data_IF_751705096649
#
_entry.id   IF_751705096649
#
_cell.length_a   1.000
_cell.length_b   1.000
_cell.length_c   1.000
_cell.angle_alpha   90.00
_cell.angle_beta   90.00
_cell.angle_gamma   90.00
#
_symmetry.space_group_name_H-M   'P 1'
#
loop_
_entity.id
_entity.type
_entity.pdbx_description
1 polymer ?
#
# COMPACT_ATOMS: atom_id res chain seq x y z
N UNK A 1 17.12 -7.96 4.71
CA UNK A 1 15.82 -8.37 3.93
C UNK A 1 15.85 -9.40 4.83
N UNK A 2 14.28 -9.70 5.34
CA UNK A 2 13.24 -10.77 5.33
C UNK A 2 12.38 -11.07 4.54
N UNK A 3 11.94 -12.51 4.56
CA UNK A 3 10.59 -12.56 4.12
C UNK A 3 9.60 -12.94 4.86
N UNK A 4 8.40 -12.54 4.53
CA UNK A 4 7.95 -12.69 5.71
C UNK A 4 6.11 -13.36 4.74
N UNK A 5 5.35 -14.07 5.48
CA UNK A 5 3.65 -14.17 4.26
C UNK A 5 3.23 -13.17 4.39
N UNK A 6 2.41 -12.93 3.38
CA UNK A 6 1.73 -11.69 3.25
C UNK A 6 0.55 -10.90 4.08
N UNK A 7 0.06 -12.37 4.48
CA UNK A 7 -0.81 -11.22 6.08
C UNK A 7 0.28 -10.67 7.15
N UNK A 8 1.22 -11.66 7.45
CA UNK A 8 2.00 -11.37 8.61
C UNK A 8 2.80 -9.74 7.84
N UNK A 9 2.94 -9.68 6.66
CA UNK A 9 3.65 -8.65 6.04
C UNK A 9 2.52 -7.29 6.39
N UNK A 10 1.05 -7.32 5.94
CA UNK A 10 0.06 -5.87 6.08
C UNK A 10 0.44 -5.88 7.78
N UNK A 11 0.30 -7.06 8.56
CA UNK A 11 -0.29 -6.87 10.01
C UNK A 11 1.21 -6.15 10.57
N UNK A 12 2.29 -6.35 10.16
CA UNK A 12 3.58 -5.34 11.01
C UNK A 12 3.48 -4.34 10.05
N UNK A 13 3.00 -3.76 9.00
CA UNK A 13 2.77 -2.29 8.42
C UNK A 13 1.51 -1.68 9.75
N UNK A 14 0.21 -2.43 10.02
CA UNK A 14 -0.66 -2.28 10.70
C UNK A 14 -0.05 -1.86 12.36
N UNK A 15 0.50 -2.51 13.03
CA UNK A 15 0.84 -2.55 14.03
C UNK A 15 2.21 -1.21 13.89
N UNK A 16 3.11 -1.44 13.54
CA UNK A 16 4.06 -0.26 13.29
C UNK A 16 3.45 0.77 13.29
N UNK A 17 2.29 1.55 12.49
CA UNK A 17 1.81 2.42 12.51
C UNK A 17 1.06 2.54 13.98
N UNK A 18 0.42 1.94 14.53
CA UNK A 18 -0.67 2.29 15.61
C UNK A 18 0.63 2.22 16.35
N UNK A 19 1.48 1.68 16.82
CA UNK A 19 2.78 2.21 17.83
C UNK A 19 3.88 3.17 17.70
N UNK A 20 3.26 4.60 16.63
CA UNK A 20 3.64 5.45 16.34
C UNK A 20 4.48 5.55 15.50
N UNK A 21 5.33 4.25 14.83
CA UNK A 21 6.37 4.48 13.82
C UNK A 21 5.78 4.57 12.55
N UNK A 22 6.20 4.97 11.64
CA UNK A 22 6.23 5.36 10.19
C UNK A 22 7.64 4.52 9.48
N UNK A 23 6.62 4.26 7.79
CA UNK A 23 6.85 3.36 7.20
C UNK A 23 7.64 3.65 5.77
N UNK A 24 8.72 3.58 5.09
CA UNK A 24 9.79 3.63 3.97
C UNK A 24 9.13 2.33 3.54
N UNK A 25 8.38 2.50 2.26
CA UNK A 25 7.67 1.45 1.47
C UNK A 25 8.46 2.03 -0.25
N UNK A 26 8.81 0.90 -0.95
CA UNK A 26 9.48 0.44 -2.04
C UNK A 26 7.79 -0.24 -2.67
N UNK A 27 7.38 0.25 -4.00
CA UNK A 27 5.71 -0.23 -4.11
C UNK A 27 6.27 0.55 -5.86
N UNK A 28 5.33 -0.87 -6.72
CA UNK A 28 4.81 -0.45 -7.91
C UNK A 28 4.01 0.97 -8.24
N UNK A 29 3.98 1.72 -8.86
CA UNK A 29 2.80 2.88 -8.75
C UNK A 29 2.22 2.71 -10.41
N UNK A 30 2.92 2.33 -11.57
CA UNK A 30 2.42 2.22 -12.89
C UNK A 30 1.16 1.52 -13.20
N UNK A 31 0.09 1.70 -12.10
CA UNK A 31 -0.64 1.12 -12.47
C UNK A 31 -2.30 2.24 -12.77
N UNK A 32 -3.29 1.80 -13.75
CA UNK A 32 -4.20 2.43 -13.84
C UNK A 32 -4.56 3.02 -12.61
N UNK A 33 -4.87 2.33 -11.86
CA UNK A 33 -5.54 2.73 -10.47
C UNK A 33 -4.77 3.57 -9.24
N UNK A 34 -3.61 4.11 -9.86
CA UNK A 34 -3.12 4.59 -8.95
C UNK A 34 -3.02 5.80 -9.40
N UNK A 35 -3.32 7.04 -8.44
CA UNK A 35 -3.94 8.75 -8.95
C UNK A 35 -3.49 9.60 -8.08
N UNK A 36 -2.13 9.97 -8.07
CA UNK A 36 -1.81 10.90 -7.35
C UNK A 36 -2.74 12.39 -7.22
N UNK A 37 -3.57 12.61 -8.49
CA UNK A 37 -4.43 13.45 -8.63
C UNK A 37 -5.59 13.39 -8.08
N UNK A 38 -6.20 12.47 -7.99
CA UNK A 38 -7.48 11.23 -7.31
C UNK A 38 -7.18 11.44 -5.57
N UNK A 39 -5.70 11.12 -5.48
CA UNK A 39 -5.39 11.16 -4.05
C UNK A 39 -5.50 9.68 -3.89
N UNK A 40 -5.54 8.59 -4.47
CA UNK A 40 -5.88 7.46 -4.22
C UNK A 40 -5.16 6.02 -4.94
N UNK A 41 -5.57 5.06 -4.24
CA UNK A 41 -4.25 4.05 -4.79
C UNK A 41 -5.22 2.46 -4.71
N UNK A 42 -6.27 2.03 -5.77
CA UNK A 42 -6.70 0.75 -5.42
C UNK A 42 -6.73 -0.43 -6.39
N UNK A 43 -7.33 -1.92 -5.91
CA UNK A 43 -7.35 -2.73 -6.79
C UNK A 43 -8.82 -3.20 -7.13
N UNK A 44 -9.24 -3.01 -8.02
CA UNK A 44 -10.90 -2.88 -7.52
C UNK A 44 -11.05 -4.33 -8.41
N UNK A 45 -12.34 -5.18 -8.15
CA UNK A 45 -12.67 -6.27 -8.29
C UNK A 45 -12.96 -6.61 -10.11
N UNK A 46 -14.00 -4.91 -10.32
CA UNK A 46 -13.88 -5.45 -11.75
C UNK A 46 -13.20 -4.42 -12.56
N UNK A 47 -12.50 -5.40 -13.60
CA UNK A 47 -11.32 -4.52 -14.33
C UNK A 47 -12.39 -3.15 -15.45
N UNK A 48 -13.24 -3.50 -15.76
CA UNK A 48 -14.01 -2.98 -16.65
C UNK A 48 -14.47 -1.25 -15.97
N UNK A 49 -14.60 -1.29 -14.70
CA UNK A 49 -14.83 -0.15 -14.13
C UNK A 49 -13.81 0.50 -13.41
N UNK A 50 -12.68 -0.04 -14.16
CA UNK A 50 -11.52 0.42 -12.57
C UNK A 50 -11.26 1.56 -12.66
N UNK A 51 -11.23 2.43 -13.64
CA UNK A 51 -11.17 3.60 -13.63
C UNK A 51 -12.54 4.73 -12.88
N UNK A 52 -13.30 4.24 -12.53
CA UNK A 52 -14.65 4.59 -11.61
C UNK A 52 -14.16 4.45 -9.83
N UNK A 53 -13.27 3.68 -9.51
CA UNK A 53 -13.04 3.29 -8.44
C UNK A 53 -11.95 3.93 -7.47
N UNK A 54 -11.41 4.94 -8.99
CA UNK A 54 -10.51 6.38 -8.46
C UNK A 54 -11.64 7.47 -7.87
N UNK A 55 -13.01 7.34 -8.52
CA UNK A 55 -13.64 8.27 -8.11
C UNK A 55 -14.78 8.25 -7.07
N UNK A 56 -15.03 6.63 -6.47
CA UNK A 56 -15.81 6.60 -5.50
C UNK A 56 -15.02 4.79 -5.29
N UNK A 57 -15.58 4.66 -3.34
CA UNK A 57 -15.64 3.41 -3.02
C UNK A 57 -15.64 1.92 -3.56
N UNK A 58 -15.43 1.41 -4.34
CA UNK A 58 -15.86 0.24 -4.86
C UNK A 58 -15.10 -0.84 -4.38
N UNK A 59 -15.85 -2.37 -4.35
CA UNK A 59 -15.26 -3.39 -4.27
C UNK A 59 -13.88 -3.94 -4.75
N UNK A 60 -12.92 -4.25 -4.10
CA UNK A 60 -11.24 -4.44 -4.09
C UNK A 60 -11.51 -5.65 -4.00
N UNK A 61 -10.65 -6.23 -4.91
CA UNK A 61 -10.02 -7.61 -4.93
C UNK A 61 -9.36 -8.12 -3.94
N UNK A 62 -9.75 -9.49 -3.08
CA UNK A 62 -9.01 -10.00 -2.42
C UNK A 62 -8.06 -10.95 -2.74
N UNK A 63 -6.56 -10.62 -2.21
CA UNK A 63 -5.04 -11.02 -3.17
C UNK A 63 -4.39 -11.56 -2.18
N UNK A 64 -4.16 -13.02 -2.60
CA UNK A 64 -3.11 -14.01 -2.32
C UNK A 64 -1.81 -13.89 -2.75
N UNK A 65 -1.11 -14.94 -1.64
CA UNK A 65 0.20 -14.84 -1.70
C UNK A 65 0.52 -15.07 -3.16
N UNK A 66 0.12 -16.32 -3.59
CA UNK A 66 0.13 -17.27 -4.96
C UNK A 66 -0.28 -16.15 -6.41
N UNK A 67 -1.08 -15.06 -6.78
CA UNK A 67 -1.97 -14.28 -7.31
C UNK A 67 -0.76 -13.03 -6.74
N UNK A 68 -0.43 -12.32 -5.39
CA UNK A 68 1.45 -11.83 -5.52
C UNK A 68 2.48 -11.81 -6.11
N UNK A 69 2.54 -13.27 -6.35
CA UNK A 69 3.86 -14.11 -6.49
C UNK A 69 3.62 -13.64 -8.27
N UNK A 70 2.99 -14.56 -9.01
CA UNK A 70 2.74 -14.46 -10.16
C UNK A 70 2.60 -12.96 -10.69
N UNK A 71 2.59 -11.67 -10.35
CA UNK A 71 2.38 -10.68 -10.77
C UNK A 71 3.95 -9.93 -10.47
N UNK A 72 4.71 -10.24 -9.37
CA UNK A 72 6.17 -10.63 -9.78
C UNK A 72 6.70 -10.92 -11.07
N UNK A 73 6.48 -12.22 -10.76
CA UNK A 73 7.41 -12.86 -11.93
C UNK A 73 6.80 -12.68 -13.58
N UNK A 74 5.81 -12.00 -13.65
CA UNK A 74 5.11 -11.79 -15.00
C UNK A 74 5.63 -10.81 -14.76
N UNK A 75 6.37 -9.47 -14.51
CA UNK A 75 6.79 -7.86 -14.38
C UNK A 75 5.70 -7.48 -14.29
N UNK A 76 4.12 -7.56 -14.15
CA UNK A 76 3.13 -6.70 -13.33
C UNK A 76 3.70 -5.83 -12.41
N UNK A 77 4.65 -6.57 -11.44
CA UNK A 77 4.99 -5.42 -10.38
C UNK A 77 6.40 -5.30 -10.51
N UNK A 78 7.16 -4.26 -10.87
CA UNK A 78 7.78 -4.22 -10.61
C UNK A 78 8.66 -3.01 -9.65
N UNK A 79 9.73 -2.49 -9.06
CA UNK A 79 10.12 -2.19 -8.70
C UNK A 79 10.22 -0.32 -9.09
N UNK A 80 9.48 0.14 -8.85
CA UNK A 80 9.53 2.21 -9.70
C UNK A 80 9.42 3.33 -8.59
N UNK A 81 9.22 2.93 -7.71
CA UNK A 81 8.87 4.16 -6.47
C UNK A 81 8.64 4.24 -5.39
N UNK A 82 8.75 4.92 -4.73
CA UNK A 82 9.41 4.88 -3.43
C UNK A 82 8.42 6.14 -2.35
N UNK A 83 8.03 5.92 -1.32
CA UNK A 83 7.22 6.97 -0.12
C UNK A 83 7.03 6.25 0.69
N UNK A 84 6.55 7.08 1.92
CA UNK A 84 6.56 6.65 2.99
C UNK A 84 5.22 7.58 3.62
N UNK A 85 4.76 6.09 4.22
CA UNK A 85 3.71 5.60 5.11
C UNK A 85 3.85 6.55 6.16
N UNK A 86 2.52 6.86 6.78
CA UNK A 86 2.65 7.69 8.04
C UNK A 86 1.30 7.78 9.31
N UNK A 87 0.27 7.02 8.00
CA UNK A 87 -0.66 6.41 9.20
C UNK A 87 -1.55 5.56 8.19
N UNK A 88 -2.89 5.88 9.23
CA UNK A 88 -4.27 4.45 8.54
C UNK A 88 -5.14 5.41 8.42
N UNK A 89 -5.91 5.55 7.53
CA UNK A 89 -7.23 5.71 7.52
C UNK A 89 -8.57 4.10 7.46
N UNK A 90 -9.67 4.80 7.53
CA UNK A 90 -10.76 3.96 7.23
C UNK A 90 -11.65 4.54 6.18
N UNK A 91 -12.19 3.93 5.05
CA UNK A 91 -13.46 4.43 4.28
C UNK A 91 -14.86 4.34 5.17
N UNK A 92 -15.62 4.83 4.85
CA UNK A 92 -17.10 4.61 5.21
C UNK A 92 -17.68 3.05 5.24
N UNK A 93 -17.17 2.25 4.87
CA UNK A 93 -17.38 0.67 4.35
C UNK A 93 -16.16 -0.20 5.75
N UNK A 94 -15.22 0.57 6.41
CA UNK A 94 -13.91 0.20 7.17
C UNK A 94 -13.29 -0.70 6.43
N UNK A 95 -12.91 0.07 4.84
CA UNK A 95 -11.98 -0.59 4.39
C UNK A 95 -10.55 0.08 5.09
N UNK A 96 -9.14 -0.52 4.70
CA UNK A 96 -8.20 0.22 5.33
C UNK A 96 -7.64 0.65 4.01
N UNK A 97 -7.04 2.01 4.25
CA UNK A 97 -6.11 2.60 3.35
C UNK A 97 -4.62 3.32 4.72
N UNK A 98 -3.71 3.33 4.01
CA UNK A 98 -2.57 3.31 4.07
C UNK A 98 -2.45 5.16 3.44
N UNK A 99 -2.25 5.87 5.01
CA UNK A 99 -1.99 7.53 4.29
C UNK A 99 -0.32 7.48 4.08
N UNK A 100 -0.14 7.92 2.77
CA UNK A 100 1.23 7.60 2.25
C UNK A 100 1.73 9.22 1.90
N UNK A 101 2.65 9.58 2.28
CA UNK A 101 3.45 10.94 1.55
C UNK A 101 4.13 10.75 0.83
N UNK A 102 3.57 11.22 -0.45
CA UNK A 102 4.68 11.10 -1.61
C UNK A 102 5.65 12.59 -2.22
N UNK A 103 6.51 12.64 -2.80
CA UNK A 103 7.56 13.36 -2.50
C UNK A 103 7.40 14.20 -4.28
N UNK A 104 6.04 14.53 -4.85
CA UNK A 104 5.47 14.98 -6.24
C UNK A 104 5.19 16.52 -5.79
N UNK A 105 5.19 17.02 -4.42
CA UNK A 105 5.00 18.17 -4.16
C UNK A 105 3.56 17.91 -3.48
N UNK A 106 2.77 19.42 -3.69
CA UNK A 106 1.29 19.85 -3.05
C UNK A 106 0.59 20.68 -3.79
N UNK A 107 0.95 20.84 -5.23
CA UNK A 107 -0.07 21.57 -6.46
C UNK A 107 -1.68 20.60 -6.58
N UNK A 108 -2.49 21.44 -6.26
CA UNK A 108 -3.64 20.47 -6.03
C UNK A 108 -4.34 20.66 -7.44
N UNK A 109 -3.54 21.45 -8.21
CA UNK A 109 -3.77 21.02 -9.86
C UNK A 109 -3.36 19.60 -10.41
N UNK A 110 -2.10 18.93 -9.72
CA UNK A 110 -1.69 17.48 -10.06
C UNK A 110 -1.58 16.92 -9.25
N UNK A 111 -2.19 17.23 -7.82
CA UNK A 111 -2.15 16.19 -6.89
C UNK A 111 -3.18 16.24 -5.55
N UNK A 112 -3.44 15.32 -4.80
CA UNK A 112 -4.41 15.82 -3.73
C UNK A 112 -4.07 15.59 -2.50
N UNK A 113 -5.06 16.18 -1.35
CA UNK A 113 -4.36 16.36 -0.10
C UNK A 113 -3.20 16.41 0.48
N UNK A 114 -2.77 17.48 -0.42
CA UNK A 114 -1.58 18.27 -0.02
C UNK A 114 0.02 17.32 -0.10
N UNK A 115 -0.27 16.36 -1.16
CA UNK A 115 0.86 16.08 -1.32
C UNK A 115 0.80 14.24 -0.66
N UNK A 116 0.13 13.78 -0.23
CA UNK A 116 -0.77 12.57 0.19
C UNK A 116 -1.29 11.81 -0.69
N UNK A 117 -1.27 10.26 -1.12
CA UNK A 117 -1.93 9.25 -1.26
C UNK A 117 -2.79 8.11 -0.24
N UNK A 118 -3.84 7.73 -0.49
CA UNK A 118 -4.41 6.73 0.19
C UNK A 118 -4.25 5.75 -0.43
N UNK A 119 -3.63 5.09 0.06
CA UNK A 119 -3.27 3.27 -1.23
C UNK A 119 -4.36 2.28 -0.15
N UNK A 120 -5.10 1.65 -0.65
CA UNK A 120 -6.17 0.55 -0.21
C UNK A 120 -4.54 -0.59 0.04
N UNK A 121 -5.71 -1.41 1.13
CA UNK A 121 -4.67 -2.67 1.95
C UNK A 121 -4.18 -3.75 0.45
N UNK A 122 -5.68 -3.69 -0.13
CA UNK A 122 -5.47 -4.48 -1.51
C UNK A 122 -4.41 -4.28 -2.62
N UNK A 123 -4.09 -2.62 -2.84
CA UNK A 123 -3.29 -2.41 -3.88
C UNK A 123 -1.93 -2.77 -2.62
N UNK A 124 -1.37 -2.48 -1.58
CA UNK A 124 -0.27 -2.52 -0.84
C UNK A 124 0.09 -3.94 -1.02
N UNK A 125 -0.85 -5.12 -0.41
CA UNK A 125 -0.91 -6.30 -1.10
C UNK A 125 -0.23 -6.66 -2.44
N UNK A 126 -0.67 -6.25 -3.07
CA UNK A 126 -0.39 -6.44 -4.40
C UNK A 126 0.76 -6.19 -5.19
N UNK A 127 1.07 -4.69 -5.00
CA UNK A 127 2.14 -4.14 -5.74
C UNK A 127 3.12 -3.63 -4.81
N UNK A 128 2.93 -3.71 -3.68
CA UNK A 128 4.17 -3.31 -2.49
C UNK A 128 5.31 -3.63 -3.26
N UNK A 129 6.94 -4.11 -3.06
CA UNK A 129 7.75 -4.66 -2.76
C UNK A 129 8.22 -5.01 -1.74
N UNK A 130 8.64 -4.10 -0.85
CA UNK A 130 9.67 -3.80 0.13
C UNK A 130 9.12 -2.65 1.26
N UNK A 131 9.36 -3.05 2.61
CA UNK A 131 9.35 -1.90 3.63
C UNK A 131 10.08 -1.63 4.60
N UNK A 132 10.85 -0.79 4.93
CA UNK A 132 11.96 -0.65 6.38
C UNK A 132 11.13 0.39 7.11
N UNK A 133 11.34 -0.45 8.25
CA UNK A 133 10.89 0.10 9.48
C UNK A 133 11.50 -0.22 10.82
N UNK A 134 11.47 0.70 12.13
CA UNK A 134 12.43 -0.01 13.15
C UNK A 134 11.81 -0.74 13.92
N UNK A 135 13.09 -1.56 14.12
CA UNK A 135 13.13 -2.85 14.57
C UNK A 135 11.92 -3.19 16.22
N UNK A 136 11.92 -2.00 16.73
CA UNK A 136 11.32 -2.09 17.98
C UNK A 136 9.54 -1.81 17.48
N UNK A 137 9.28 -2.14 16.11
CA UNK A 137 7.65 -1.75 15.35
C UNK A 137 7.79 -3.15 15.51
N UNK A 138 8.40 -4.00 15.20
CA UNK A 138 8.02 -5.63 15.30
C UNK A 138 7.52 -6.07 16.86
N UNK A 139 6.86 -7.08 16.73
CA UNK A 139 6.28 -7.85 17.39
C UNK A 139 7.60 -8.42 18.00
N UNK A 140 7.59 -8.63 19.43
CA UNK A 140 8.83 -9.94 20.43
C UNK A 140 8.83 -11.08 19.57
N UNK A 141 7.57 -11.62 19.38
CA UNK A 141 7.52 -13.27 18.64
C UNK A 141 7.94 -12.62 17.07
N UNK A 142 7.77 -11.92 16.71
CA UNK A 142 8.03 -11.79 15.17
C UNK A 142 9.56 -11.63 14.90
N UNK A 143 10.29 -10.62 16.16
CA UNK A 143 11.80 -10.45 16.11
C UNK A 143 12.35 -11.24 16.66
N UNK A 144 11.67 -12.23 17.15
CA UNK A 144 12.90 -13.77 17.51
C UNK A 144 12.53 -14.44 16.65
N UNK A 145 11.15 -14.66 15.43
CA UNK A 145 11.24 -15.51 13.89
C UNK A 145 12.06 -14.98 12.95
N UNK A 146 13.30 -14.05 12.83
CA UNK A 146 13.82 -13.23 11.97
C UNK A 146 15.31 -12.53 12.73
N UNK A 147 15.04 -12.88 14.09
CA UNK A 147 17.12 -12.50 14.96
C UNK A 147 17.92 -14.23 14.38
#
# INVERSE_FOLDING_TARGET
MYNVPLDEFEQIMVNALKNGYSIELDIDVSEKTFSSKNGIAVIPENKETQLEALLGIQKEKEITQEYRQQEFENYNTTDDHLMHITGIAKDQNGTLYFKTKNSWGSNGKRIKYGGYVYISAAFIRLKAISITVHKDALTKSLNKKIS
#
